data_IF_392466258982
#
_entry.id   IF_392466258982
#
_cell.length_a   1.000
_cell.length_b   1.000
_cell.length_c   1.000
_cell.angle_alpha   90.00
_cell.angle_beta   90.00
_cell.angle_gamma   90.00
#
_symmetry.space_group_name_H-M   'P 1'
#
loop_
_entity.id
_entity.type
_entity.pdbx_description
1 polymer ?
#
# COMPACT_ATOMS: atom_id res chain seq x y z
N UNK A 1 -9.40 -6.24 -23.22
CA UNK A 1 -10.52 -5.36 -22.42
C UNK A 1 -11.85 -5.37 -23.23
N UNK A 2 -12.72 -6.06 -23.04
CA UNK A 2 -13.39 -5.63 -24.29
C UNK A 2 -14.72 -4.68 -23.63
N UNK A 3 -14.65 -3.44 -24.38
CA UNK A 3 -16.12 -2.76 -24.04
C UNK A 3 -17.41 -2.84 -24.79
N UNK A 4 -18.61 -3.23 -23.61
CA UNK A 4 -20.01 -3.25 -24.43
C UNK A 4 -20.11 -1.71 -24.55
N UNK A 5 -20.72 -1.81 -26.03
CA UNK A 5 -21.56 -0.31 -25.88
C UNK A 5 -23.35 -0.73 -25.36
N UNK A 6 -23.30 -0.22 -24.95
CA UNK A 6 -25.21 0.72 -24.95
C UNK A 6 -25.81 -0.22 -23.52
N UNK A 7 -25.39 -0.59 -22.52
CA UNK A 7 -26.27 -0.09 -21.15
C UNK A 7 -26.00 1.23 -20.59
N UNK A 8 -26.95 1.53 -20.57
CA UNK A 8 -26.90 2.91 -19.62
C UNK A 8 -27.35 2.34 -18.11
N UNK A 9 -26.44 1.64 -17.68
CA UNK A 9 -26.52 1.15 -16.18
C UNK A 9 -25.06 1.78 -16.23
N UNK A 10 -24.47 2.21 -14.63
CA UNK A 10 -23.45 2.57 -13.84
C UNK A 10 -22.75 1.07 -14.05
N UNK A 11 -21.51 1.46 -14.01
CA UNK A 11 -20.08 0.54 -13.45
C UNK A 11 -19.78 0.67 -12.33
N UNK A 12 -18.71 -0.37 -11.82
CA UNK A 12 -17.81 -0.33 -10.82
C UNK A 12 -16.83 -1.42 -11.26
N UNK A 13 -15.63 -0.93 -11.99
CA UNK A 13 -14.80 -1.82 -12.08
C UNK A 13 -13.25 -1.95 -11.18
N UNK A 14 -12.91 -2.69 -10.80
CA UNK A 14 -11.76 -2.69 -9.95
C UNK A 14 -10.78 -3.82 -10.62
N UNK A 15 -9.80 -3.07 -11.14
CA UNK A 15 -8.77 -3.70 -12.27
C UNK A 15 -7.42 -4.18 -11.22
N UNK A 16 -6.91 -5.04 -10.43
CA UNK A 16 -6.12 -5.60 -9.24
C UNK A 16 -5.10 -6.08 -10.37
N UNK A 17 -3.97 -5.77 -10.54
CA UNK A 17 -2.51 -6.02 -10.94
C UNK A 17 -1.91 -6.77 -10.14
N UNK A 18 -0.93 -7.73 -10.42
CA UNK A 18 -0.18 -8.11 -9.15
C UNK A 18 1.18 -7.37 -9.37
N UNK A 19 1.63 -6.92 -10.86
CA UNK A 19 3.04 -6.14 -10.68
C UNK A 19 2.84 -4.79 -10.18
N UNK A 20 3.87 -3.93 -9.70
CA UNK A 20 5.29 -4.46 -9.87
C UNK A 20 6.28 -5.50 -8.46
N UNK A 21 4.86 -6.16 -7.61
CA UNK A 21 5.13 -7.10 -6.79
C UNK A 21 6.41 -8.11 -8.12
N UNK A 22 7.11 -8.74 -6.76
CA UNK A 22 8.32 -9.88 -7.43
C UNK A 22 7.73 -11.12 -7.59
N UNK A 23 8.60 -11.77 -7.84
CA UNK A 23 9.96 -11.58 -8.51
C UNK A 23 10.19 -10.45 -9.93
N UNK A 24 10.78 -10.00 -9.72
CA UNK A 24 11.40 -8.48 -10.83
C UNK A 24 11.39 -9.27 -12.30
N UNK A 25 11.30 -9.82 -12.97
CA UNK A 25 10.84 -9.84 -14.26
C UNK A 25 10.18 -9.79 -15.42
N UNK A 26 10.87 -7.98 -15.54
CA UNK A 26 9.79 -7.33 -16.72
C UNK A 26 10.26 -8.29 -17.75
N UNK A 27 9.37 -7.61 -19.37
CA UNK A 27 9.68 -8.31 -20.38
C UNK A 27 11.08 -7.67 -20.51
N UNK A 28 11.91 -8.48 -22.00
CA UNK A 28 13.13 -7.14 -22.41
C UNK A 28 12.76 -6.34 -22.75
N UNK A 29 11.47 -5.74 -23.62
CA UNK A 29 11.14 -4.46 -24.33
C UNK A 29 10.99 -3.34 -22.77
N UNK A 30 10.90 -3.90 -22.11
CA UNK A 30 10.93 -2.70 -20.43
C UNK A 30 12.33 -2.22 -19.50
N UNK A 31 12.47 -3.58 -20.00
CA UNK A 31 13.88 -3.72 -19.22
C UNK A 31 15.13 -2.96 -20.39
N UNK A 32 15.10 -3.11 -21.26
CA UNK A 32 16.01 -2.27 -21.98
C UNK A 32 15.77 -0.90 -22.19
N UNK A 33 14.42 -0.43 -21.76
CA UNK A 33 13.81 1.11 -21.82
C UNK A 33 14.87 1.74 -20.56
N UNK A 34 15.28 1.10 -19.20
CA UNK A 34 16.40 1.17 -18.37
C UNK A 34 17.80 1.25 -18.52
N UNK A 35 18.31 1.10 -19.76
CA UNK A 35 19.58 0.22 -20.27
C UNK A 35 20.60 1.37 -19.70
N UNK A 36 19.85 2.79 -19.86
CA UNK A 36 21.25 3.42 -19.56
C UNK A 36 20.57 4.55 -18.53
N UNK A 37 19.79 4.51 -17.75
CA UNK A 37 19.07 5.19 -16.62
C UNK A 37 19.49 5.32 -15.41
N UNK A 38 19.67 6.32 -15.30
CA UNK A 38 20.37 7.25 -13.96
C UNK A 38 19.75 6.38 -12.63
N UNK A 39 19.85 5.33 -12.36
CA UNK A 39 19.23 4.48 -11.04
C UNK A 39 19.85 5.08 -9.97
N UNK A 40 18.64 5.70 -8.78
CA UNK A 40 19.23 6.19 -7.76
C UNK A 40 19.42 4.77 -6.96
N UNK A 41 20.73 4.47 -6.22
CA UNK A 41 20.64 3.15 -4.93
C UNK A 41 21.02 3.89 -3.53
N UNK A 42 20.38 3.30 -2.91
CA UNK A 42 20.27 3.65 -1.38
C UNK A 42 21.52 3.44 -0.74
N UNK A 43 22.22 5.03 0.12
CA UNK A 43 23.16 4.89 0.77
C UNK A 43 22.68 4.15 2.33
N UNK A 44 23.89 3.68 2.96
CA UNK A 44 23.74 2.68 3.86
C UNK A 44 25.03 2.95 4.84
N UNK A 45 24.67 3.82 5.89
CA UNK A 45 25.29 4.87 7.36
C UNK A 45 25.89 3.39 7.62
N UNK A 46 27.28 3.51 8.22
CA UNK A 46 27.94 2.55 8.94
C UNK A 46 27.62 1.63 10.12
N UNK A 47 26.92 2.66 10.63
CA UNK A 47 25.95 2.95 11.83
C UNK A 47 24.60 2.03 11.90
N UNK A 48 24.01 1.81 10.47
CA UNK A 48 22.89 1.48 10.32
C UNK A 48 21.89 0.65 10.93
N UNK A 49 22.53 -0.28 11.17
CA UNK A 49 22.38 -1.39 12.28
C UNK A 49 21.78 -1.10 13.45
N UNK A 50 22.75 0.22 14.40
CA UNK A 50 21.97 0.36 15.60
C UNK A 50 20.94 1.77 15.68
N UNK A 51 20.53 1.95 14.28
CA UNK A 51 19.70 2.42 13.98
C UNK A 51 18.24 1.47 14.27
N UNK A 52 17.87 0.49 14.08
CA UNK A 52 16.77 -0.51 13.81
C UNK A 52 16.13 -0.73 15.17
N UNK A 53 15.03 -0.41 15.24
CA UNK A 53 14.04 -0.93 16.22
C UNK A 53 13.95 -2.08 16.37
N UNK A 54 12.94 -2.81 17.05
CA UNK A 54 12.64 -4.55 17.43
C UNK A 54 12.23 -4.74 16.42
N UNK A 55 11.37 -3.82 15.76
CA UNK A 55 9.99 -4.12 14.61
C UNK A 55 11.35 -4.51 12.80
N UNK A 56 11.99 -3.39 13.28
CA UNK A 56 13.44 -3.61 12.07
C UNK A 56 13.84 -4.98 12.07
N UNK A 57 14.79 -5.17 13.21
CA UNK A 57 15.08 -6.40 13.65
C UNK A 57 14.29 -7.67 13.12
N UNK A 58 12.94 -7.83 13.58
CA UNK A 58 12.47 -8.90 13.55
C UNK A 58 12.17 -8.86 12.18
N UNK A 59 12.17 -7.96 11.17
CA UNK A 59 11.63 -7.71 9.30
C UNK A 59 12.70 -8.31 8.88
N UNK A 60 13.75 -8.01 9.08
CA UNK A 60 14.67 -8.79 8.59
C UNK A 60 15.41 -10.06 9.05
N UNK A 61 15.15 -10.67 10.39
CA UNK A 61 15.20 -11.47 10.55
C UNK A 61 14.55 -12.51 9.77
N UNK A 62 12.65 -12.54 9.22
CA UNK A 62 12.09 -13.12 8.43
C UNK A 62 12.48 -13.11 7.14
N UNK A 63 12.58 -11.82 6.86
CA UNK A 63 13.22 -12.01 5.08
C UNK A 63 15.05 -12.45 5.09
N UNK A 64 15.57 -13.09 6.02
CA UNK A 64 16.73 -13.61 6.20
C UNK A 64 17.71 -12.54 5.53
N UNK A 65 18.08 -11.28 5.85
CA UNK A 65 18.54 -10.02 5.27
C UNK A 65 19.66 -10.21 5.07
N UNK A 66 20.46 -10.83 6.01
CA UNK A 66 22.06 -11.12 6.69
C UNK A 66 22.52 -12.12 5.54
N UNK A 67 21.46 -12.78 5.00
CA UNK A 67 21.94 -14.43 4.41
C UNK A 67 22.50 -13.60 3.19
N UNK A 68 22.06 -12.55 2.38
CA UNK A 68 21.98 -11.62 1.42
C UNK A 68 22.73 -10.56 1.00
N UNK A 69 23.67 -10.30 -0.03
CA UNK A 69 24.46 -9.09 -0.14
C UNK A 69 23.45 -8.07 -0.72
N UNK A 70 23.10 -7.08 0.12
CA UNK A 70 21.94 -5.76 -0.47
C UNK A 70 22.19 -5.05 -0.43
N UNK A 71 23.94 -4.65 0.09
CA UNK A 71 24.59 -3.14 -0.63
C UNK A 71 25.43 -3.06 -1.26
N UNK A 72 25.11 -4.31 -2.35
CA UNK A 72 26.20 -4.61 -4.12
C UNK A 72 25.44 -3.31 -5.05
N UNK A 73 26.31 -2.26 -5.05
CA UNK A 73 25.72 -1.34 -6.00
C UNK A 73 25.11 -1.63 -7.44
N UNK A 74 25.62 -3.00 -8.16
CA UNK A 74 25.30 -3.38 -9.48
C UNK A 74 24.21 -4.18 -9.11
N UNK A 75 24.59 -4.48 -8.01
CA UNK A 75 22.93 -5.71 -7.99
C UNK A 75 21.54 -4.80 -7.02
N UNK A 76 21.92 -3.77 -6.76
CA UNK A 76 20.53 -2.56 -6.11
C UNK A 76 20.39 -2.40 -7.66
N UNK A 77 21.03 -1.66 -8.50
CA UNK A 77 21.22 -0.83 -9.73
C UNK A 77 20.55 -1.76 -10.74
N UNK A 78 20.38 -3.55 -10.89
CA UNK A 78 19.94 -4.13 -11.41
C UNK A 78 18.30 -4.63 -10.68
N UNK A 79 18.54 -4.43 -9.55
CA UNK A 79 17.04 -4.96 -9.07
C UNK A 79 15.99 -3.77 -9.40
N UNK A 80 16.46 -2.24 -9.26
CA UNK A 80 15.60 -0.99 -9.33
C UNK A 80 15.49 -0.90 -10.74
N UNK A 81 16.60 -1.47 -11.98
CA UNK A 81 16.11 -1.17 -13.02
C UNK A 81 14.91 -2.31 -13.56
N UNK A 82 14.77 -3.11 -13.22
CA UNK A 82 13.89 -4.44 -13.30
C UNK A 82 12.38 -4.06 -12.60
N UNK A 83 12.50 -3.81 -11.35
CA UNK A 83 11.03 -3.04 -10.66
C UNK A 83 10.53 -1.75 -11.60
N UNK A 84 11.42 -0.51 -12.01
CA UNK A 84 11.11 0.56 -12.81
C UNK A 84 9.83 -0.30 -14.13
N UNK A 85 11.25 -1.24 -15.04
CA UNK A 85 10.73 -1.42 -16.13
C UNK A 85 9.60 -2.44 -15.94
N UNK A 86 8.97 -3.12 -14.69
CA UNK A 86 7.10 -3.78 -14.40
C UNK A 86 7.01 -2.53 -14.24
N UNK A 87 6.88 -0.71 -13.56
CA UNK A 87 5.91 -0.37 -13.30
C UNK A 87 5.98 0.30 -15.13
N UNK A 88 6.61 0.59 -15.61
CA UNK A 88 6.40 1.12 -17.33
C UNK A 88 5.61 0.09 -17.69
N UNK A 89 5.86 -1.43 -17.62
CA UNK A 89 4.96 -2.52 -18.03
C UNK A 89 3.23 -2.29 -17.71
N UNK A 90 3.32 -1.56 -16.14
CA UNK A 90 2.24 -1.30 -15.58
C UNK A 90 1.43 -0.17 -16.25
N UNK A 91 2.12 0.92 -16.49
CA UNK A 91 1.58 2.16 -17.08
C UNK A 91 1.13 2.13 -18.41
N UNK A 92 1.87 1.08 -19.35
CA UNK A 92 1.31 0.32 -20.22
C UNK A 92 -0.10 0.05 -20.84
N UNK A 93 -0.55 -1.43 -19.06
CA UNK A 93 -1.94 -1.86 -19.07
C UNK A 93 -2.87 -0.80 -18.60
N UNK A 94 -2.47 0.07 -17.89
CA UNK A 94 -3.22 1.56 -17.37
C UNK A 94 -3.91 2.18 -18.79
N UNK A 95 -2.72 2.54 -19.67
CA UNK A 95 -3.10 2.88 -20.84
C UNK A 95 -4.16 2.42 -21.82
N UNK A 96 -4.08 0.76 -21.69
CA UNK A 96 -4.69 0.19 -22.31
C UNK A 96 -6.44 -0.05 -21.96
N UNK A 97 -6.31 0.53 -20.44
CA UNK A 97 -7.46 0.51 -19.88
C UNK A 97 -8.42 2.09 -20.31
N UNK A 98 -7.50 2.88 -20.26
CA UNK A 98 -7.93 4.55 -20.98
C UNK A 98 -8.04 4.65 -21.81
N UNK A 99 -7.81 4.20 -23.02
CA UNK A 99 -7.60 3.84 -24.45
C UNK A 99 -8.92 3.08 -24.68
N UNK A 100 -9.21 1.94 -23.60
CA UNK A 100 -10.39 1.01 -24.29
C UNK A 100 -12.10 2.43 -23.86
N UNK A 101 -11.85 2.90 -22.69
CA UNK A 101 -12.70 4.13 -22.20
C UNK A 101 -13.20 5.03 -23.35
N UNK A 102 -11.79 5.66 -23.77
CA UNK A 102 -11.78 6.68 -24.54
C UNK A 102 -12.56 5.91 -25.86
N UNK A 103 -12.40 5.19 -26.71
CA UNK A 103 -12.68 4.32 -27.56
C UNK A 103 -14.39 3.91 -27.71
N UNK A 104 -14.84 3.78 -26.33
CA UNK A 104 -16.10 4.09 -26.08
C UNK A 104 -17.08 4.68 -25.55
N UNK A 105 -16.68 6.05 -25.28
CA UNK A 105 -17.06 7.30 -25.34
C UNK A 105 -17.77 7.23 -24.01
N UNK A 106 -16.69 6.41 -22.91
CA UNK A 106 -17.06 6.50 -21.24
C UNK A 106 -16.31 7.22 -20.73
N UNK A 107 -15.02 7.49 -21.09
CA UNK A 107 -14.01 8.05 -20.14
C UNK A 107 -14.61 10.02 -19.49
N UNK A 108 -15.33 10.19 -20.16
CA UNK A 108 -15.62 11.90 -19.55
C UNK A 108 -16.40 11.31 -18.91
N UNK A 109 -17.41 10.53 -18.98
CA UNK A 109 -18.46 9.64 -17.71
C UNK A 109 -17.94 8.95 -16.41
N UNK A 110 -16.98 8.78 -16.92
CA UNK A 110 -15.74 7.78 -15.73
C UNK A 110 -14.73 8.29 -14.81
N UNK A 111 -15.06 8.18 -12.73
CA UNK A 111 -14.44 8.59 -12.21
C UNK A 111 -12.56 7.31 -12.04
N UNK A 112 -11.49 7.30 -12.69
CA UNK A 112 -10.71 6.64 -12.98
C UNK A 112 -9.72 6.79 -11.54
N UNK A 113 -9.81 6.03 -10.84
CA UNK A 113 -8.97 6.01 -9.10
C UNK A 113 -7.97 4.92 -9.94
N UNK A 114 -5.91 5.26 -9.44
CA UNK A 114 -5.27 5.02 -9.43
C UNK A 114 -4.44 4.53 -8.48
N UNK A 115 -4.54 3.44 -7.41
CA UNK A 115 -3.37 3.25 -6.21
C UNK A 115 -3.16 1.73 -6.18
N UNK A 116 -2.21 1.92 -5.19
CA UNK A 116 -1.28 0.33 -4.45
C UNK A 116 -1.68 0.49 -3.42
N UNK A 117 -1.54 -1.30 -2.87
CA UNK A 117 -2.58 -1.87 -1.59
C UNK A 117 -1.29 -1.47 -0.31
N UNK A 118 0.31 -1.63 -0.95
CA UNK A 118 1.63 -1.22 -0.01
C UNK A 118 2.65 -0.73 -1.24
N UNK A 119 3.25 -0.16 -0.54
CA UNK A 119 4.78 -0.16 -1.24
C UNK A 119 6.18 -0.81 -1.34
N UNK A 120 6.96 -0.72 -1.22
CA UNK A 120 8.42 -1.74 -1.33
C UNK A 120 9.40 -1.18 -0.76
N UNK A 121 9.90 -1.79 0.04
CA UNK A 121 11.15 -1.24 0.88
C UNK A 121 12.42 -0.72 -0.76
N UNK A 122 12.45 -1.45 -1.59
CA UNK A 122 13.48 -1.38 -2.64
C UNK A 122 15.06 -1.55 -2.43
N UNK A 123 15.46 -2.35 -1.16
CA UNK A 123 16.28 -1.99 -0.40
C UNK A 123 16.82 -1.20 0.53
N UNK A 124 16.07 -0.19 0.86
CA UNK A 124 16.13 1.29 1.41
C UNK A 124 16.38 1.07 2.92
N UNK A 125 17.25 1.42 3.57
CA UNK A 125 17.60 0.95 4.90
C UNK A 125 18.27 -0.52 5.15
N UNK A 126 18.81 -1.12 3.79
CA UNK A 126 19.05 -2.34 3.85
C UNK A 126 17.37 -3.60 3.97
N UNK A 127 16.55 -3.15 3.76
CA UNK A 127 15.06 -3.87 4.15
C UNK A 127 14.40 -4.00 2.31
N UNK A 128 13.59 -5.32 2.76
CA UNK A 128 13.07 -5.66 1.40
C UNK A 128 11.59 -5.74 1.76
N UNK A 129 10.78 -6.12 0.12
CA UNK A 129 9.41 -5.87 0.16
C UNK A 129 8.82 -4.63 1.03
N UNK A 130 7.68 -5.00 1.77
CA UNK A 130 6.65 -4.25 2.81
C UNK A 130 6.71 -4.82 4.31
N UNK A 131 5.82 -4.25 4.80
CA UNK A 131 5.68 -5.08 6.28
C UNK A 131 6.50 -4.42 7.64
N UNK A 132 6.70 -2.77 7.43
CA UNK A 132 7.44 -1.70 7.89
C UNK A 132 6.45 -0.83 7.37
N UNK A 133 6.60 0.58 8.47
CA UNK A 133 5.95 1.79 8.48
C UNK A 133 6.67 2.52 7.58
N UNK A 134 7.84 2.62 7.28
CA UNK A 134 8.79 3.36 6.62
C UNK A 134 8.35 3.76 5.37
N UNK A 135 8.37 5.31 4.79
CA UNK A 135 7.77 5.74 3.67
C UNK A 135 7.37 4.89 2.73
N UNK A 136 8.55 3.79 1.50
CA UNK A 136 8.92 3.66 0.92
C UNK A 136 7.79 2.06 1.42
N UNK A 137 7.55 1.32 2.02
CA UNK A 137 6.83 0.34 2.33
C UNK A 137 5.51 1.03 2.52
N UNK A 138 4.79 1.82 3.01
CA UNK A 138 3.57 2.39 4.04
C UNK A 138 2.75 3.41 2.84
N UNK A 139 3.75 4.03 1.87
CA UNK A 139 3.19 5.38 1.53
C UNK A 139 3.10 4.85 -0.49
N UNK A 140 1.83 4.85 -0.90
CA UNK A 140 1.21 4.14 -2.23
C UNK A 140 1.07 5.35 -2.62
N UNK A 141 0.88 5.77 -4.27
CA UNK A 141 0.49 6.72 -5.22
C UNK A 141 -1.64 6.43 -4.71
N UNK A 142 -1.87 7.78 -5.19
CA UNK A 142 -3.61 8.10 -5.04
C UNK A 142 -3.46 8.94 -5.84
N UNK A 143 -4.26 8.79 -7.36
CA UNK A 143 -4.52 9.62 -8.74
C UNK A 143 -5.91 9.39 -8.36
N UNK A 144 -6.78 10.37 -8.41
CA UNK A 144 -8.57 10.37 -8.70
C UNK A 144 -8.71 11.53 -10.06
N UNK A 145 -9.07 10.83 -11.54
CA UNK A 145 -9.78 11.71 -12.47
C UNK A 145 -11.18 11.77 -11.75
N UNK A 146 -11.57 12.71 -12.16
CA UNK A 146 -13.10 13.18 -12.19
C UNK A 146 -13.18 13.18 -13.85
N UNK A 147 -14.50 13.14 -13.65
CA UNK A 147 -15.39 13.42 -15.45
C UNK A 147 -15.00 15.30 -15.40
N UNK A 148 -14.95 15.44 -16.68
CA UNK A 148 -14.68 16.76 -16.86
C UNK A 148 -13.20 17.35 -16.78
N UNK A 149 -12.34 16.97 -16.20
CA UNK A 149 -11.30 17.42 -15.40
C UNK A 149 -10.95 18.16 -14.07
N UNK A 150 -12.35 17.83 -13.46
CA UNK A 150 -12.41 18.79 -12.33
C UNK A 150 -11.45 18.28 -11.43
N UNK A 151 -10.39 20.03 -11.13
CA UNK A 151 -9.29 19.90 -10.05
C UNK A 151 -8.15 18.92 -10.77
N UNK A 152 -8.08 19.27 -11.91
CA UNK A 152 -6.86 18.52 -12.53
C UNK A 152 -5.65 19.18 -12.01
N UNK A 153 -4.21 18.42 -12.31
CA UNK A 153 -3.25 19.38 -11.74
C UNK A 153 -3.18 19.66 -9.90
N UNK A 154 -3.97 19.27 -9.27
CA UNK A 154 -4.10 19.58 -7.81
C UNK A 154 -3.42 18.54 -7.08
N UNK A 155 -3.17 18.98 -5.85
CA UNK A 155 -2.32 17.95 -5.16
C UNK A 155 -2.55 18.21 -3.60
N UNK A 156 -3.03 17.31 -3.18
CA UNK A 156 -3.67 17.10 -1.42
C UNK A 156 -2.33 16.92 -0.88
N UNK A 157 -2.32 18.33 0.34
CA UNK A 157 -1.15 17.86 1.28
C UNK A 157 -1.42 16.97 2.59
N UNK A 158 -2.39 17.01 2.76
CA UNK A 158 -3.04 15.94 3.98
C UNK A 158 -3.00 14.56 3.48
N UNK A 159 -2.34 13.96 5.02
CA UNK A 159 -2.49 12.66 4.90
C UNK A 159 -3.65 11.61 4.89
N UNK A 160 -3.96 10.67 3.74
CA UNK A 160 -5.22 10.69 3.06
C UNK A 160 -4.27 8.77 3.68
N UNK A 161 -5.49 7.68 3.53
CA UNK A 161 -5.70 6.30 3.83
C UNK A 161 -6.52 5.82 2.67
N UNK A 162 -5.77 4.84 2.54
CA UNK A 162 -6.91 3.73 1.37
C UNK A 162 -8.42 3.20 2.23
N UNK A 163 -8.64 3.52 3.64
CA UNK A 163 -9.76 3.42 3.98
C UNK A 163 -10.42 4.67 3.38
N UNK A 164 -10.27 5.88 3.29
CA UNK A 164 -10.76 6.56 2.42
C UNK A 164 -11.52 6.40 1.42
N UNK A 165 -11.27 5.64 0.28
CA UNK A 165 -11.75 5.08 -0.65
C UNK A 165 -13.16 4.66 -0.68
N UNK A 166 -13.37 3.69 0.37
CA UNK A 166 -15.28 3.12 0.59
C UNK A 166 -15.68 4.29 0.98
N UNK A 167 -15.96 5.21 1.67
CA UNK A 167 -16.62 6.20 1.67
C UNK A 167 -17.19 7.38 0.79
N UNK A 168 -15.95 7.43 -0.31
CA UNK A 168 -15.60 8.50 -1.12
C UNK A 168 -16.61 8.12 -2.45
N UNK A 169 -16.23 6.31 -2.77
CA UNK A 169 -17.13 6.12 -3.95
C UNK A 169 -18.88 6.02 -3.12
N UNK A 170 -19.02 5.62 -1.62
CA UNK A 170 -20.48 5.78 -1.65
C UNK A 170 -20.71 7.15 -2.14
N UNK A 171 -20.17 8.08 -1.28
CA UNK A 171 -20.71 9.32 -1.42
C UNK A 171 -20.63 10.04 -3.27
N UNK A 172 -19.20 9.91 -3.80
CA UNK A 172 -19.70 9.45 -5.34
C UNK A 172 -20.93 9.04 -6.15
N UNK A 173 -21.32 7.75 -5.46
CA UNK A 173 -22.43 7.02 -5.54
C UNK A 173 -23.44 7.46 -5.62
N UNK A 174 -23.94 8.77 -4.67
CA UNK A 174 -25.04 8.78 -3.81
C UNK A 174 -25.68 7.74 -2.48
N UNK A 175 -24.90 6.82 -2.26
CA UNK A 175 -25.48 5.80 -1.31
C UNK A 175 -24.70 6.13 -0.41
N UNK A 176 -24.82 4.95 0.82
CA UNK A 176 -24.04 4.85 2.17
C UNK A 176 -23.13 3.19 2.26
N UNK A 177 -21.82 3.20 2.83
CA UNK A 177 -21.52 1.89 2.83
C UNK A 177 -22.33 0.97 3.95
N UNK A 178 -22.47 -0.68 3.78
CA UNK A 178 -23.39 -1.34 4.03
C UNK A 178 -22.71 -1.64 5.50
N UNK A 179 -21.24 -1.43 5.44
CA UNK A 179 -21.19 -2.02 6.83
C UNK A 179 -19.65 -0.95 7.04
N UNK A 180 -20.17 -0.96 9.11
CA UNK A 180 -18.88 0.02 9.39
C UNK A 180 -17.56 -0.12 9.20
N UNK A 181 -17.39 1.35 8.80
CA UNK A 181 -15.93 1.50 7.86
C UNK A 181 -15.00 3.22 9.00
N UNK A 182 -13.81 3.05 8.72
CA UNK A 182 -13.08 3.89 9.97
C UNK A 182 -12.73 5.07 9.00
N UNK A 183 -13.27 5.12 7.84
CA UNK A 183 -12.35 6.24 6.70
C UNK A 183 -13.30 7.14 6.50
N UNK A 184 -12.60 8.29 5.84
CA UNK A 184 -13.62 9.34 5.71
C UNK A 184 -13.33 9.84 4.12
N UNK A 185 -14.43 10.14 3.66
CA UNK A 185 -14.72 10.74 2.05
C UNK A 185 -13.59 11.34 1.60
N UNK A 186 -12.75 11.54 0.88
CA UNK A 186 -11.67 12.54 -0.24
C UNK A 186 -12.16 14.00 -0.38
N UNK A 187 -13.65 13.80 -0.68
CA UNK A 187 -14.29 14.58 -1.45
C UNK A 187 -13.72 16.78 -0.98
N UNK A 188 -14.39 16.04 0.65
CA UNK A 188 -13.82 17.52 0.94
C UNK A 188 -12.64 18.26 1.24
N UNK A 189 -11.90 17.52 0.49
CA UNK A 189 -10.48 17.79 1.27
C UNK A 189 -9.76 18.21 -0.85
N UNK A 190 -10.71 18.06 -1.29
CA UNK A 190 -10.60 18.93 -2.57
C UNK A 190 -10.54 20.06 -2.67
N UNK A 191 -11.25 21.01 -1.93
CA UNK A 191 -11.35 22.50 -1.55
C UNK A 191 -10.32 22.79 -0.77
N UNK A 192 -9.82 22.14 -0.39
CA UNK A 192 -8.45 22.59 1.00
C UNK A 192 -8.84 23.37 2.29
N UNK A 193 -10.10 22.57 2.45
CA UNK A 193 -10.42 22.18 3.72
C UNK A 193 -9.45 21.99 5.29
N UNK A 194 -8.78 22.78 5.64
CA UNK A 194 -7.40 22.22 6.50
C UNK A 194 -8.09 21.65 7.45
N UNK A 195 -7.82 20.26 7.51
CA UNK A 195 -8.35 19.22 8.17
C UNK A 195 -7.40 18.80 9.49
N UNK A 196 -7.32 18.68 10.70
CA UNK A 196 -5.96 18.10 11.55
C UNK A 196 -6.58 16.74 11.57
N UNK A 197 -5.86 15.88 10.69
CA UNK A 197 -6.07 14.06 10.43
C UNK A 197 -5.08 13.13 10.79
N UNK A 198 -5.47 12.58 11.91
CA UNK A 198 -4.38 11.20 11.48
C UNK A 198 -4.89 10.25 10.87
N UNK A 199 -3.62 9.28 10.37
CA UNK A 199 -3.47 8.10 9.53
C UNK A 199 -2.59 6.84 10.60
N UNK A 200 -4.13 5.93 10.76
CA UNK A 200 -3.14 4.54 11.34
C UNK A 200 -2.67 3.55 9.98
N UNK A 201 -2.27 2.98 10.64
CA UNK A 201 -1.62 1.39 10.11
C UNK A 201 -0.95 0.28 10.98
N UNK A 202 -1.23 -0.63 10.75
CA UNK A 202 -0.94 -2.03 11.81
C UNK A 202 0.01 -2.95 10.85
N UNK A 203 1.23 -3.41 11.12
CA UNK A 203 1.74 -4.86 10.79
C UNK A 203 1.66 -5.97 11.83
N UNK A 204 1.21 -7.37 11.08
CA UNK A 204 0.19 -8.23 12.04
C UNK A 204 1.58 -9.63 11.23
N UNK A 205 2.21 -9.17 10.08
CA UNK A 205 3.34 -10.49 9.89
C UNK A 205 4.68 -9.72 9.73
N UNK A 206 5.21 -10.84 10.44
CA UNK A 206 6.80 -10.26 10.36
C UNK A 206 7.67 -9.79 11.47
N UNK A 207 6.43 -9.47 12.39
CA UNK A 207 6.63 -8.54 13.93
C UNK A 207 6.40 -9.54 15.03
N UNK A 208 6.97 -9.68 16.00
CA UNK A 208 7.14 -10.72 17.63
C UNK A 208 6.02 -9.86 18.71
N UNK A 209 5.54 -8.43 18.00
CA UNK A 209 4.29 -7.93 18.57
C UNK A 209 3.57 -6.85 18.10
N UNK A 210 2.56 -6.34 18.64
CA UNK A 210 1.50 -5.48 18.10
C UNK A 210 2.54 -4.08 17.87
N UNK A 211 2.22 -3.74 16.37
CA UNK A 211 3.11 -2.37 15.86
C UNK A 211 2.07 -1.70 15.08
N UNK A 212 1.59 -0.71 15.77
CA UNK A 212 0.73 0.30 15.16
C UNK A 212 1.90 1.73 15.09
N UNK A 213 1.13 2.43 13.57
CA UNK A 213 1.94 3.79 13.14
C UNK A 213 0.85 4.51 13.28
N UNK A 214 0.99 5.57 13.78
CA UNK A 214 0.05 6.95 13.60
C UNK A 214 0.86 8.34 12.74
N UNK A 215 -0.07 8.94 12.18
CA UNK A 215 0.69 9.77 11.05
C UNK A 215 -0.01 10.92 11.16
N UNK A 216 0.31 12.58 11.75
CA UNK A 216 -0.39 13.60 11.80
C UNK A 216 0.57 14.66 11.41
N UNK A 217 -0.15 15.80 10.70
CA UNK A 217 0.81 16.53 10.36
C UNK A 217 2.09 16.55 9.60
N UNK A 218 3.06 16.63 9.87
CA UNK A 218 4.42 16.20 9.47
C UNK A 218 5.22 14.97 10.39
N UNK A 219 4.67 14.63 10.92
CA UNK A 219 5.27 13.41 12.19
C UNK A 219 4.48 12.18 11.66
N UNK A 220 5.62 11.25 12.28
CA UNK A 220 4.86 10.00 11.87
C UNK A 220 5.28 9.10 13.29
N UNK A 221 4.50 7.71 14.20
CA UNK A 221 5.14 7.66 15.12
C UNK A 221 4.68 6.32 15.32
N UNK A 222 5.97 5.39 15.51
CA UNK A 222 5.58 3.80 15.25
C UNK A 222 5.42 3.79 16.72
N UNK A 223 4.49 2.83 17.21
CA UNK A 223 4.28 2.29 18.49
C UNK A 223 4.28 0.44 18.24
N UNK A 224 5.39 0.58 19.04
CA UNK A 224 5.99 -1.31 18.78
C UNK A 224 5.58 -1.74 20.56
N UNK A 225 4.96 -2.68 20.16
CA UNK A 225 4.10 -3.12 21.82
C UNK A 225 5.29 -3.69 22.81
N UNK A 226 5.03 -2.76 24.41
CA UNK A 226 6.86 -3.55 24.85
C UNK A 226 8.04 -3.05 24.33
N UNK A 227 8.18 -2.36 23.16
CA UNK A 227 9.47 -2.11 22.74
C UNK A 227 9.57 -0.19 22.50
N UNK A 228 11.07 -0.17 22.49
CA UNK A 228 11.09 1.59 22.11
C UNK A 228 10.46 2.09 20.97
N UNK A 229 9.49 3.06 20.65
CA UNK A 229 9.18 3.67 20.16
C UNK A 229 9.87 4.29 18.67
N UNK A 230 9.76 4.49 17.59
CA UNK A 230 9.83 5.56 16.55
C UNK A 230 9.21 6.91 16.97
N UNK A 231 9.53 8.06 16.52
CA UNK A 231 8.88 9.17 15.85
C UNK A 231 9.92 9.77 14.92
N UNK A 232 9.48 10.37 13.79
CA UNK A 232 10.13 10.73 12.86
C UNK A 232 9.46 12.07 12.15
N UNK A 233 10.17 13.34 11.90
CA UNK A 233 9.88 14.26 11.47
C UNK A 233 10.19 14.05 9.92
N UNK A 234 8.91 13.99 9.36
CA UNK A 234 9.40 14.05 7.32
C UNK A 234 9.35 14.77 6.94
N UNK A 235 9.01 16.30 7.00
CA UNK A 235 9.62 17.31 6.47
C UNK A 235 10.71 17.48 6.49
N UNK A 236 11.71 17.26 7.94
CA UNK A 236 12.85 17.57 7.72
C UNK A 236 13.93 16.47 7.76
N UNK A 237 13.36 15.13 7.65
CA UNK A 237 13.64 14.04 7.56
C UNK A 237 12.84 13.13 6.86
N UNK A 238 12.84 13.40 5.53
CA UNK A 238 12.00 12.38 4.68
C UNK A 238 12.32 11.00 4.55
N UNK A 239 13.70 10.25 4.79
CA UNK A 239 14.35 9.48 4.81
C UNK A 239 14.44 8.65 6.25
N UNK A 240 13.67 8.76 7.50
CA UNK A 240 13.31 8.40 8.61
C UNK A 240 14.55 7.66 9.59
N UNK A 241 15.70 8.72 9.19
CA UNK A 241 17.19 8.04 9.92
C UNK A 241 16.90 9.03 11.29
N UNK A 242 16.59 9.72 12.15
CA UNK A 242 16.74 10.12 13.38
C UNK A 242 15.72 9.83 13.94
N UNK A 243 15.63 9.15 14.72
CA UNK A 243 14.84 8.70 16.03
C UNK A 243 14.66 9.85 16.86
N UNK A 244 13.50 10.52 17.17
CA UNK A 244 13.18 11.21 17.70
C UNK A 244 12.39 11.09 19.13
N UNK A 245 12.28 9.85 19.11
CA UNK A 245 10.89 9.60 20.44
C UNK A 245 11.78 9.93 21.88
N UNK A 246 13.10 10.00 22.01
CA UNK A 246 14.24 10.00 23.30
C UNK A 246 14.76 11.02 23.38
N UNK A 247 14.29 12.05 22.49
CA UNK A 247 14.68 13.55 22.50
C UNK A 247 13.63 14.26 23.40
N UNK A 248 14.21 15.29 24.35
CA UNK A 248 13.53 15.69 25.30
C UNK A 248 13.16 16.97 24.08
N UNK A 249 13.22 17.59 23.48
CA UNK A 249 12.30 18.59 22.70
C UNK A 249 11.05 18.14 22.05
N UNK A 250 11.28 16.82 21.54
CA UNK A 250 9.74 15.65 21.23
C UNK A 250 8.96 15.52 22.19
N UNK A 251 9.18 15.16 23.21
CA UNK A 251 8.91 14.47 24.33
C UNK A 251 7.43 14.94 24.29
N UNK A 252 6.40 15.60 24.47
CA UNK A 252 5.19 16.18 24.03
C UNK A 252 4.50 15.83 23.08
N UNK A 253 4.96 15.38 21.83
CA UNK A 253 4.70 15.30 20.41
C UNK A 253 4.33 13.59 20.51
N UNK A 254 5.60 13.05 20.94
CA UNK A 254 5.62 11.71 20.99
C UNK A 254 4.69 10.96 22.14
N UNK A 255 4.28 11.63 23.63
CA UNK A 255 3.26 11.62 24.82
C UNK A 255 2.12 12.12 23.65
N UNK A 256 1.41 13.05 22.82
CA UNK A 256 0.68 12.79 22.16
C UNK A 256 0.23 12.16 20.84
N UNK A 257 1.41 11.60 20.14
CA UNK A 257 0.89 10.49 19.37
C UNK A 257 0.81 8.71 19.36
N UNK A 258 1.17 8.89 21.15
CA UNK A 258 1.29 7.70 21.79
C UNK A 258 0.00 7.79 22.51
N UNK A 259 -0.67 9.05 23.08
CA UNK A 259 -1.85 9.23 23.12
C UNK A 259 -3.07 8.49 21.88
N UNK A 260 -3.02 8.98 21.09
CA UNK A 260 -3.47 8.97 19.79
C UNK A 260 -4.01 7.60 19.48
N UNK A 261 -2.48 6.36 19.47
CA UNK A 261 -2.82 5.19 19.46
C UNK A 261 -3.69 4.17 20.60
N UNK A 262 -3.16 4.69 21.76
CA UNK A 262 -3.74 3.81 22.44
C UNK A 262 -5.33 4.54 23.09
N UNK A 263 -5.45 5.42 22.69
CA UNK A 263 -7.01 5.58 22.71
C UNK A 263 -7.98 5.26 21.69
N UNK A 264 -7.09 4.83 20.70
CA UNK A 264 -8.14 4.03 19.67
C UNK A 264 -7.68 2.55 19.79
N UNK A 265 -7.05 1.85 20.12
CA UNK A 265 -6.57 0.52 20.12
C UNK A 265 -5.85 -0.11 21.82
N UNK A 266 -6.09 -1.23 21.63
CA UNK A 266 -5.82 -1.97 22.82
C UNK A 266 -4.99 -3.12 22.92
N UNK A 267 -3.93 -2.76 22.76
CA UNK A 267 -2.48 -3.43 22.28
C UNK A 267 -2.39 -4.36 22.75
N UNK A 268 -2.52 -4.82 24.21
CA UNK A 268 -2.98 -5.76 24.68
C UNK A 268 -3.66 -7.06 24.76
N UNK A 269 -5.16 -6.47 24.36
CA UNK A 269 -6.28 -7.17 23.10
C UNK A 269 -5.75 -8.10 22.12
N UNK A 270 -4.92 -7.04 21.44
CA UNK A 270 -4.52 -7.11 19.73
C UNK A 270 -3.75 -8.25 19.75
N UNK A 271 -3.06 -8.25 20.83
CA UNK A 271 -1.74 -9.16 20.75
C UNK A 271 -2.47 -10.81 21.35
N UNK A 272 -3.79 -10.78 22.25
CA UNK A 272 -4.36 -11.61 22.74
C UNK A 272 -5.22 -12.34 21.47
N UNK A 273 -5.79 -11.39 20.72
CA UNK A 273 -6.73 -12.00 19.67
C UNK A 273 -5.91 -12.88 18.32
N UNK A 274 -4.77 -11.78 18.52
CA UNK A 274 -3.44 -12.41 17.21
C UNK A 274 -3.31 -13.75 17.49
N UNK A 275 -2.91 -14.23 18.45
CA UNK A 275 -2.79 -15.63 19.06
C UNK A 275 -3.34 -16.11 18.78
N UNK A 276 -4.83 -16.36 19.44
CA UNK A 276 -6.11 -16.96 18.90
C UNK A 276 -6.33 -17.26 17.78
N UNK A 277 -6.11 -16.64 17.24
CA UNK A 277 -6.60 -16.14 15.62
C UNK A 277 -5.58 -16.95 15.19
N UNK A 278 -4.42 -17.55 15.28
CA UNK A 278 -3.22 -18.16 14.89
C UNK A 278 -3.70 -19.34 14.89
N UNK A 279 -3.95 -20.20 16.11
CA UNK A 279 -3.98 -21.16 16.49
C UNK A 279 -5.71 -21.52 15.78
N UNK A 280 -6.75 -20.64 15.55
CA UNK A 280 -7.92 -21.52 15.43
C UNK A 280 -7.72 -21.30 13.80
N UNK A 281 -6.92 -20.92 12.72
CA UNK A 281 -6.53 -20.73 11.22
C UNK A 281 -5.79 -22.05 11.33
N UNK A 282 -4.44 -22.38 12.04
CA UNK A 282 -4.10 -23.59 11.91
C UNK A 282 -4.87 -25.14 11.74
N UNK A 283 -5.46 -25.30 12.92
CA UNK A 283 -6.49 -25.61 12.93
C UNK A 283 -7.75 -25.99 11.74
N UNK A 284 -8.15 -24.80 11.34
CA UNK A 284 -8.92 -24.73 10.17
C UNK A 284 -7.85 -25.00 8.80
N UNK A 285 -6.83 -24.80 8.48
CA UNK A 285 -5.75 -24.60 7.65
C UNK A 285 -5.55 -26.62 7.43
N UNK A 286 -5.07 -27.20 8.83
CA UNK A 286 -5.36 -28.67 8.94
C UNK A 286 -6.72 -29.50 8.32
N UNK A 287 -7.65 -28.97 8.78
CA UNK A 287 -8.81 -29.97 8.51
C UNK A 287 -9.37 -29.38 7.18
N UNK A 288 -9.28 -28.52 6.84
CA UNK A 288 -9.32 -28.28 4.71
C UNK A 288 -8.14 -29.02 4.22
N UNK A 289 -6.84 -29.21 4.64
CA UNK A 289 -6.03 -30.27 4.00
C UNK A 289 -6.49 -31.53 4.01
N UNK A 290 -6.90 -31.98 5.16
CA UNK A 290 -7.43 -33.58 5.20
C UNK A 290 -8.92 -33.54 3.95
N UNK A 291 -9.74 -33.02 4.41
CA UNK A 291 -11.06 -32.93 3.24
C UNK A 291 -10.72 -32.65 2.15
N UNK A 292 -9.51 -31.75 1.56
CA UNK A 292 -9.40 -31.27 0.45
C UNK A 292 -9.80 -30.71 -0.44
N UNK A 293 -10.83 -29.82 0.81
CA UNK A 293 -11.70 -28.51 0.70
C UNK A 293 -10.42 -27.42 0.22
N UNK A 294 -10.50 -26.72 -0.93
CA UNK A 294 -10.34 -25.05 -1.30
C UNK A 294 -11.31 -24.04 -1.33
N UNK A 295 -10.96 -22.97 -1.92
CA UNK A 295 -11.30 -21.85 -1.61
C UNK A 295 -11.17 -20.77 -3.22
N UNK A 296 -10.87 -21.28 -3.70
CA UNK A 296 -9.75 -20.90 -4.74
C UNK A 296 -11.14 -20.39 -5.92
N UNK A 297 -11.35 -19.14 -6.22
CA UNK A 297 -12.20 -18.92 -7.35
C UNK A 297 -11.76 -19.41 -8.38
N UNK A 298 -13.33 -19.91 -9.17
CA UNK A 298 -13.05 -20.94 -10.61
C UNK A 298 -13.98 -19.70 -11.25
N UNK A 299 -13.92 -19.03 -12.38
CA UNK A 299 -14.31 -18.32 -13.00
C UNK A 299 -15.76 -19.38 -13.85
N UNK A 300 -16.44 -18.94 -14.34
CA UNK A 300 -17.87 -19.97 -14.14
C UNK A 300 -17.40 -19.90 -16.00
N UNK A 301 -16.81 -21.09 -16.77
CA UNK A 301 -17.01 -21.18 -18.14
C UNK A 301 -18.06 -21.99 -18.52
N UNK A 302 -19.05 -21.47 -19.67
CA UNK A 302 -19.78 -22.54 -19.89
C UNK A 302 -19.63 -23.36 -21.59
N UNK A 303 -19.01 -24.25 -22.22
CA UNK A 303 -18.81 -24.22 -23.16
C UNK A 303 -19.70 -24.52 -23.82
N UNK A 304 -21.13 -24.59 -23.54
CA UNK A 304 -21.74 -24.79 -24.58
C UNK A 304 -22.64 -23.52 -25.30
N UNK A 305 -22.36 -22.37 -24.53
CA UNK A 305 -22.62 -20.96 -24.48
C UNK A 305 -21.65 -20.46 -25.92
N UNK A 306 -21.98 -19.49 -26.78
CA UNK A 306 -20.84 -19.20 -28.04
C UNK A 306 -19.88 -18.00 -27.40
N UNK A 307 -18.92 -18.10 -28.06
CA UNK A 307 -17.86 -16.90 -27.56
C UNK A 307 -18.88 -15.43 -27.50
N UNK A 308 -20.11 -15.23 -27.98
CA UNK A 308 -20.48 -13.91 -27.75
C UNK A 308 -21.41 -14.30 -26.44
N UNK A 309 -21.98 -15.20 -25.80
CA UNK A 309 -22.99 -15.66 -25.05
C UNK A 309 -22.05 -15.56 -23.50
N UNK A 310 -20.38 -16.49 -23.38
CA UNK A 310 -19.58 -16.39 -22.65
C UNK A 310 -19.06 -15.41 -21.96
N UNK A 311 -19.19 -14.13 -22.82
CA UNK A 311 -18.33 -12.84 -22.52
C UNK A 311 -19.32 -11.54 -22.23
N UNK A 312 -20.76 -12.22 -22.92
CA UNK A 312 -21.54 -10.82 -23.29
C UNK A 312 -22.46 -11.05 -22.15
N UNK A 313 -22.32 -10.28 -20.68
CA UNK A 313 -23.07 -9.48 -19.68
C UNK A 313 -23.08 -8.14 -19.24
#
# INVERSE_FOLDING_TARGET
MRAQKGSDAPFFLCASYHHPHEPFHPPQEYWDLYADADIAIPDFPGDLDDSYSAMDRWLNAYHGTRKTELRNPDSLRRLRRAYYGLVTYMDDKVGGLLAALEETGQLDNTVVVFTSDHGDMLCEKEMVQKRCFYEWSCRVPLIIRFPDQWQAGTACKHPVSLLDLLPTFCQLAGTEAALPHDGASLLPLLDDHPRDRYIFAHAHEAVGAPCIMVRQGRYKYNYIHGYDPQLFDLEADPGEWNNLAGCTDHAATAAQMRGLVLDHFAPEAIAADNLDSLYRREFIRESMRKNGVQWDHATAFDPTRGALDQYGR
#
